data_IF_111036484988
#
_entry.id   IF_111036484988
#
_cell.length_a   1.000
_cell.length_b   1.000
_cell.length_c   1.000
_cell.angle_alpha   90.00
_cell.angle_beta   90.00
_cell.angle_gamma   90.00
#
_symmetry.space_group_name_H-M   'P 1'
#
loop_
_entity.id
_entity.type
_entity.pdbx_description
1 polymer ?
#
# COMPACT_ATOMS: atom_id res chain seq x y z
N UNK A 1 -28.68 13.24 -10.32
CA UNK A 1 -27.22 12.98 -8.55
C UNK A 1 -26.43 14.62 -8.47
N UNK A 2 -26.96 15.03 -7.64
CA UNK A 2 -26.73 16.06 -7.42
C UNK A 2 -25.40 16.46 -5.89
N UNK A 3 -24.44 17.05 -5.98
CA UNK A 3 -23.02 16.62 -5.72
C UNK A 3 -22.90 16.32 -4.56
N UNK A 4 -24.14 16.55 -3.70
CA UNK A 4 -24.49 16.46 -2.38
C UNK A 4 -24.60 14.53 -2.17
N UNK A 5 -25.74 14.22 -3.25
CA UNK A 5 -25.15 12.55 -3.00
C UNK A 5 -24.11 11.99 -3.01
N UNK A 6 -22.85 12.41 -4.35
CA UNK A 6 -21.62 11.46 -3.95
C UNK A 6 -20.79 11.54 -3.19
N UNK A 7 -21.13 12.84 -2.29
CA UNK A 7 -20.08 13.05 -1.15
C UNK A 7 -21.05 12.39 -0.27
N UNK A 8 -22.18 11.92 -0.01
CA UNK A 8 -22.52 11.15 0.94
C UNK A 8 -22.56 9.58 0.90
N UNK A 9 -22.21 9.22 -0.42
CA UNK A 9 -22.13 8.01 -0.99
C UNK A 9 -20.47 7.77 -0.75
N UNK A 10 -19.50 8.83 -0.87
CA UNK A 10 -18.05 8.92 -0.32
C UNK A 10 -17.98 8.29 1.30
N UNK A 11 -18.91 9.02 2.24
CA UNK A 11 -19.13 9.05 3.11
C UNK A 11 -19.58 7.76 3.93
N UNK A 12 -20.26 6.89 3.49
CA UNK A 12 -21.03 5.92 3.71
C UNK A 12 -20.21 4.72 2.97
N UNK A 13 -19.97 4.57 1.57
CA UNK A 13 -19.51 3.55 1.43
C UNK A 13 -17.29 3.86 1.02
N UNK A 14 -16.88 4.82 0.94
CA UNK A 14 -15.40 5.34 0.76
C UNK A 14 -15.40 5.62 -0.77
N UNK A 15 -16.39 5.10 -1.69
CA UNK A 15 -16.44 5.57 -3.24
C UNK A 15 -17.09 7.06 -3.69
N UNK A 16 -15.93 8.03 -4.43
CA UNK A 16 -16.95 8.71 -5.10
C UNK A 16 -16.71 8.78 -6.23
N UNK A 17 -17.86 8.90 -7.18
CA UNK A 17 -18.40 9.01 -8.88
C UNK A 17 -17.80 9.93 -9.45
N UNK A 18 -16.75 9.98 -10.42
CA UNK A 18 -16.71 10.97 -11.22
C UNK A 18 -16.93 11.50 -12.47
N UNK A 19 -18.15 12.71 -11.95
CA UNK A 19 -18.88 13.14 -12.95
C UNK A 19 -18.14 12.99 -14.55
N UNK A 20 -18.78 12.38 -15.72
CA UNK A 20 -18.38 12.58 -16.96
C UNK A 20 -17.10 11.64 -17.52
N UNK A 21 -16.91 10.55 -16.58
CA UNK A 21 -15.82 9.53 -16.17
C UNK A 21 -16.23 8.35 -15.81
N UNK A 22 -15.89 6.74 -16.49
CA UNK A 22 -16.00 5.69 -15.89
C UNK A 22 -15.05 5.34 -14.21
N UNK A 23 -14.49 6.89 -14.26
CA UNK A 23 -13.79 6.70 -13.04
C UNK A 23 -13.77 7.02 -11.38
N UNK A 24 -13.58 6.56 -10.55
CA UNK A 24 -14.05 6.87 -9.24
C UNK A 24 -12.84 6.97 -8.38
N UNK A 25 -13.25 8.22 -7.18
CA UNK A 25 -12.14 8.02 -6.66
C UNK A 25 -12.45 7.34 -5.49
N UNK A 26 -11.54 6.28 -4.54
CA UNK A 26 -11.77 5.28 -3.46
C UNK A 26 -10.71 6.51 -2.30
N UNK A 27 -11.33 6.31 -0.81
CA UNK A 27 -10.87 6.70 0.17
C UNK A 27 -10.75 5.20 0.58
N UNK A 28 -9.10 4.80 0.93
CA UNK A 28 -9.32 2.85 1.41
C UNK A 28 -9.48 2.97 2.45
N UNK A 29 -9.52 4.04 3.61
CA UNK A 29 -9.39 3.71 4.82
C UNK A 29 -10.89 3.58 5.46
N UNK A 30 -12.18 4.43 4.60
CA UNK A 30 -13.40 3.64 4.69
C UNK A 30 -13.94 2.90 4.29
N UNK A 31 -13.56 2.22 3.05
CA UNK A 31 -13.69 1.11 1.92
C UNK A 31 -13.40 0.03 2.82
N UNK A 32 -12.06 -0.29 3.55
CA UNK A 32 -11.48 -0.63 3.99
C UNK A 32 -12.34 -1.23 5.49
N UNK A 33 -12.38 0.21 5.89
CA UNK A 33 -13.39 -0.21 7.51
C UNK A 33 -14.86 -0.72 7.48
N UNK A 34 -15.60 -0.57 6.52
CA UNK A 34 -16.49 -1.19 6.01
C UNK A 34 -16.77 -2.70 5.51
N UNK A 35 -15.70 -3.34 5.12
CA UNK A 35 -14.90 -4.62 5.11
C UNK A 35 -14.74 -5.33 6.48
N UNK A 36 -14.69 -4.19 7.50
CA UNK A 36 -13.79 -5.56 8.87
C UNK A 36 -14.79 -5.04 10.06
N UNK A 37 -15.32 -5.90 10.74
CA UNK A 37 -15.98 -5.51 12.01
C UNK A 37 -15.68 -5.88 13.34
N UNK A 38 -14.14 -6.06 13.35
CA UNK A 38 -13.46 -6.08 14.74
C UNK A 38 -11.94 -5.05 14.51
N UNK A 39 -11.57 -4.34 13.66
CA UNK A 39 -10.87 -3.79 13.24
C UNK A 39 -11.50 -2.30 12.39
N UNK A 40 -11.24 -1.32 13.09
CA UNK A 40 -11.35 0.36 13.37
C UNK A 40 -10.05 0.73 12.60
N UNK A 41 -9.71 0.93 11.13
CA UNK A 41 -8.50 2.15 10.44
C UNK A 41 -8.88 3.15 11.32
N UNK A 42 -7.84 4.00 11.34
CA UNK A 42 -7.51 5.39 11.43
C UNK A 42 -6.88 6.14 10.18
N UNK A 43 -7.76 7.01 10.17
CA UNK A 43 -6.50 7.86 8.55
C UNK A 43 -5.11 7.63 8.92
N UNK A 44 -5.48 8.29 9.83
CA UNK A 44 -3.78 9.14 10.36
C UNK A 44 -2.67 7.31 10.75
N UNK A 45 -3.17 6.52 10.46
CA UNK A 45 -2.13 5.32 10.99
C UNK A 45 -2.29 4.91 9.28
N UNK A 46 -3.05 4.79 8.29
CA UNK A 46 -3.14 4.72 6.99
C UNK A 46 -2.50 6.03 6.17
N UNK A 47 -2.67 6.89 6.23
CA UNK A 47 -2.23 7.88 5.18
C UNK A 47 -0.57 8.16 5.65
N UNK A 48 -0.14 8.07 6.94
CA UNK A 48 1.05 8.42 7.58
C UNK A 48 2.31 8.46 6.51
N UNK A 49 2.15 7.80 5.61
CA UNK A 49 3.62 7.51 4.80
C UNK A 49 3.34 9.02 3.66
N UNK A 50 4.19 9.59 3.94
CA UNK A 50 4.41 10.24 2.79
C UNK A 50 5.57 9.94 1.55
N UNK A 51 4.53 9.75 0.64
CA UNK A 51 4.62 9.40 -0.80
C UNK A 51 5.83 10.60 -1.49
N UNK A 52 6.08 11.22 -0.96
CA UNK A 52 7.37 12.48 -1.24
C UNK A 52 8.80 11.68 -1.66
N UNK A 53 9.31 12.49 -2.52
CA UNK A 53 11.20 11.33 -2.65
C UNK A 53 11.49 11.16 -1.32
N UNK A 54 11.76 10.36 -0.52
CA UNK A 54 12.86 9.97 0.36
C UNK A 54 13.20 11.36 0.51
N UNK A 55 13.60 11.95 1.23
CA UNK A 55 14.70 12.69 1.72
C UNK A 55 15.93 12.07 2.30
N UNK A 56 16.21 10.94 1.83
CA UNK A 56 17.47 10.27 2.23
C UNK A 56 18.37 10.98 1.12
N UNK A 57 18.48 12.59 1.89
CA UNK A 57 19.90 13.21 1.15
C UNK A 57 20.68 13.96 2.35
N UNK A 58 20.70 13.14 3.20
CA UNK A 58 21.86 13.22 4.03
C UNK A 58 23.48 13.97 3.77
N UNK A 59 23.17 15.43 4.19
CA UNK A 59 24.44 15.64 4.01
C UNK A 59 25.70 14.50 3.38
N UNK A 60 26.26 14.04 2.68
CA UNK A 60 27.47 13.73 2.17
C UNK A 60 28.78 14.77 2.34
N UNK A 61 29.17 15.22 3.86
CA UNK A 61 29.95 16.02 3.64
C UNK A 61 30.82 15.71 3.03
N UNK A 62 31.21 17.31 2.28
CA UNK A 62 32.48 17.43 1.24
C UNK A 62 33.53 17.93 2.32
N UNK A 63 34.27 17.34 2.53
CA UNK A 63 35.60 17.70 2.22
C UNK A 63 36.93 16.47 2.24
N UNK A 64 37.97 16.52 1.14
CA UNK A 64 39.05 15.58 1.51
C UNK A 64 39.17 15.72 -0.31
N UNK A 65 39.93 16.07 -0.77
CA UNK A 65 40.80 16.38 -2.16
C UNK A 65 41.98 15.19 -1.55
N UNK A 66 42.12 14.20 -3.12
CA UNK A 66 43.27 13.80 -3.34
C UNK A 66 42.97 13.53 -4.88
N UNK A 67 43.68 14.69 -6.01
CA UNK A 67 43.61 14.10 -7.48
C UNK A 67 44.65 12.81 -7.79
N UNK A 68 43.68 11.86 -8.65
CA UNK A 68 44.54 10.86 -9.56
C UNK A 68 44.32 11.55 -10.97
N UNK A 69 45.46 11.95 -11.57
CA UNK A 69 45.54 12.47 -12.95
C UNK A 69 45.52 11.37 -14.36
N UNK A 70 44.76 11.88 -15.20
CA UNK A 70 44.69 11.11 -16.54
C UNK A 70 43.41 10.16 -16.43
N UNK A 71 42.54 11.10 -16.96
CA UNK A 71 41.64 9.92 -17.64
C UNK A 71 40.45 11.21 -18.77
N UNK A 72 41.06 11.53 -19.57
CA UNK A 72 40.65 12.48 -20.81
C UNK A 72 39.22 12.10 -20.95
N UNK A 73 37.76 12.44 -20.21
CA UNK A 73 36.89 12.73 -20.23
C UNK A 73 36.23 13.31 -21.85
N UNK A 74 36.53 11.98 -22.42
CA UNK A 74 36.00 12.74 -24.20
C UNK A 74 34.14 12.82 -23.64
N UNK A 75 34.10 14.22 -23.90
CA UNK A 75 32.70 14.53 -24.21
C UNK A 75 32.02 13.86 -25.34
N UNK A 76 31.38 12.47 -25.55
CA UNK A 76 30.42 11.59 -26.45
C UNK A 76 29.45 12.60 -26.53
N UNK A 77 28.65 13.91 -27.28
CA UNK A 77 27.52 14.02 -27.38
C UNK A 77 26.71 11.74 -27.51
N UNK A 78 26.20 11.89 -26.83
CA UNK A 78 25.60 11.00 -26.50
C UNK A 78 24.14 11.33 -27.28
N UNK A 79 23.78 11.53 -28.84
CA UNK A 79 22.35 11.17 -29.22
C UNK A 79 22.39 10.58 -28.83
N UNK A 80 20.76 10.49 -27.75
CA UNK A 80 20.17 9.71 -27.46
C UNK A 80 19.07 9.23 -28.49
N UNK A 81 19.85 7.85 -29.35
CA UNK A 81 19.00 7.24 -30.68
C UNK A 81 17.89 6.67 -29.65
N UNK A 82 16.52 6.91 -29.65
CA UNK A 82 15.37 5.94 -28.98
C UNK A 82 15.95 4.34 -28.94
N UNK A 83 16.30 3.78 -27.71
CA UNK A 83 16.90 3.12 -27.82
C UNK A 83 15.20 1.92 -28.37
N UNK A 84 15.84 0.66 -28.91
CA UNK A 84 14.96 -0.07 -29.56
C UNK A 84 14.42 -0.91 -27.91
N UNK A 85 13.18 -0.93 -28.03
CA UNK A 85 12.57 -1.77 -27.12
C UNK A 85 12.63 -3.24 -27.32
N UNK A 86 12.91 -3.89 -26.05
CA UNK A 86 12.64 -5.51 -26.02
C UNK A 86 11.16 -6.15 -26.20
N UNK A 87 10.74 -7.64 -26.47
CA UNK A 87 9.68 -7.81 -26.62
C UNK A 87 8.96 -6.74 -25.39
N UNK A 88 9.17 -7.75 -24.52
CA UNK A 88 8.53 -7.09 -22.89
C UNK A 88 8.30 -5.88 -23.00
N UNK A 89 9.61 -4.79 -23.15
CA UNK A 89 9.22 -3.64 -22.88
C UNK A 89 8.33 -3.09 -23.91
N UNK A 90 8.18 -3.27 -25.12
CA UNK A 90 6.89 -3.04 -26.31
C UNK A 90 5.92 -3.17 -25.60
N UNK A 91 5.61 -4.57 -24.68
CA UNK A 91 3.72 -5.00 -24.73
C UNK A 91 4.34 -4.04 -23.13
N UNK A 92 4.41 -4.03 -22.33
CA UNK A 92 4.38 -2.84 -21.64
C UNK A 92 4.16 -2.05 -21.86
N UNK A 93 4.91 -1.03 -22.85
CA UNK A 93 4.82 0.11 -23.73
C UNK A 93 3.66 0.12 -24.02
N UNK A 94 2.68 -0.95 -24.80
CA UNK A 94 1.18 -0.83 -25.48
C UNK A 94 0.67 -0.93 -24.36
N UNK A 95 0.52 -1.44 -23.25
CA UNK A 95 -1.00 -1.31 -22.30
C UNK A 95 -0.25 -0.03 -21.75
N UNK A 96 1.01 0.76 -21.60
CA UNK A 96 1.00 2.02 -20.74
C UNK A 96 0.25 2.86 -21.90
N UNK A 97 0.34 3.05 -23.28
CA UNK A 97 -0.26 3.70 -24.18
C UNK A 97 -1.81 3.84 -24.05
N UNK A 98 -2.42 2.32 -24.07
CA UNK A 98 -3.78 1.98 -23.79
C UNK A 98 -4.70 2.63 -22.67
N UNK A 99 -3.52 2.55 -21.78
CA UNK A 99 -4.14 3.14 -19.91
C UNK A 99 -4.36 4.89 -20.04
N UNK A 100 -3.20 5.00 -20.67
CA UNK A 100 -2.86 6.40 -20.82
C UNK A 100 -3.88 7.37 -20.69
N UNK A 101 -4.71 7.08 -21.94
CA UNK A 101 -6.13 8.14 -22.00
C UNK A 101 -7.03 8.28 -21.29
N UNK A 102 -7.02 7.15 -20.40
CA UNK A 102 -7.95 6.67 -19.47
C UNK A 102 -8.03 7.53 -18.15
N UNK A 103 -6.24 7.38 -17.86
CA UNK A 103 -5.75 8.13 -16.97
C UNK A 103 -5.98 9.94 -16.77
N UNK A 104 -5.53 10.21 -17.84
CA UNK A 104 -5.82 11.25 -18.10
C UNK A 104 -7.18 11.98 -17.95
N UNK A 105 -7.89 11.42 -18.71
CA UNK A 105 -9.70 11.35 -18.64
C UNK A 105 -10.11 11.76 -16.55
N UNK A 106 -9.65 10.45 -16.40
CA UNK A 106 -10.16 10.31 -14.83
C UNK A 106 -9.46 11.61 -13.71
N UNK A 107 -7.92 11.99 -14.51
CA UNK A 107 -7.50 13.05 -13.99
C UNK A 107 -8.42 14.28 -14.25
N UNK A 108 -8.44 14.89 -15.27
CA UNK A 108 -9.41 15.54 -15.80
C UNK A 108 -11.26 15.78 -14.91
N UNK A 109 -11.63 14.73 -15.34
CA UNK A 109 -12.64 14.72 -13.97
C UNK A 109 -12.59 14.73 -12.73
N UNK A 110 -11.70 14.54 -12.07
CA UNK A 110 -11.12 14.56 -10.65
C UNK A 110 -10.67 16.22 -10.48
N UNK A 111 -10.40 16.91 -11.27
CA UNK A 111 -9.98 18.45 -11.19
C UNK A 111 -11.40 19.42 -11.33
N UNK A 112 -12.34 18.50 -12.00
CA UNK A 112 -13.81 19.16 -12.39
C UNK A 112 -14.54 18.93 -11.34
N UNK A 113 -14.67 18.02 -10.03
CA UNK A 113 -14.86 17.73 -9.26
C UNK A 113 -14.41 18.39 -7.52
N UNK A 114 -15.11 19.77 -7.99
CA UNK A 114 -14.64 20.63 -6.84
C UNK A 114 -14.71 20.53 -5.36
N UNK A 115 -16.30 19.85 -4.99
CA UNK A 115 -17.11 19.26 -4.07
C UNK A 115 -16.25 18.43 -3.26
N UNK A 116 -15.07 17.41 -3.88
CA UNK A 116 -14.38 16.55 -3.66
C UNK A 116 -13.17 17.23 -3.16
N UNK A 117 -12.35 17.44 -4.19
CA UNK A 117 -11.19 18.39 -3.65
C UNK A 117 -11.63 19.32 -2.72
N UNK A 118 -12.57 19.89 -2.40
CA UNK A 118 -12.66 20.41 -0.81
C UNK A 118 -12.34 20.26 -0.14
N UNK A 119 -13.11 18.59 -0.30
CA UNK A 119 -13.58 17.82 0.90
C UNK A 119 -12.34 16.90 1.32
N UNK A 120 -11.17 16.44 0.75
CA UNK A 120 -10.30 16.07 0.96
C UNK A 120 -8.87 16.56 2.09
N UNK A 121 -9.04 17.86 2.17
CA UNK A 121 -8.05 18.77 3.76
C UNK A 121 -8.49 17.85 4.30
N UNK A 122 -10.42 18.05 4.30
CA UNK A 122 -10.15 17.68 5.69
C UNK A 122 -10.59 16.21 6.66
N UNK A 123 -10.57 14.93 5.08
CA UNK A 123 -10.10 13.74 5.51
C UNK A 123 -9.07 13.39 5.64
N UNK A 124 -7.71 14.23 6.05
CA UNK A 124 -6.27 14.03 6.32
C UNK A 124 -5.92 14.29 7.61
N UNK A 125 -6.47 15.66 8.37
CA UNK A 125 -6.77 16.25 9.79
C UNK A 125 -7.48 15.30 10.23
N UNK A 126 -8.36 14.03 10.41
CA UNK A 126 -9.00 13.42 11.39
C UNK A 126 -8.18 12.99 12.39
N UNK A 127 -8.73 14.07 13.98
CA UNK A 127 -7.87 13.30 14.73
C UNK A 127 -6.86 12.82 15.75
N UNK A 128 -6.05 13.60 16.05
CA UNK A 128 -4.59 13.31 16.75
C UNK A 128 -5.06 12.24 17.66
N UNK A 129 -5.43 11.19 17.79
CA UNK A 129 -5.78 9.93 18.17
C UNK A 129 -4.15 9.36 17.74
N UNK A 130 -3.61 9.55 19.02
CA UNK A 130 -1.55 9.23 19.02
C UNK A 130 -1.95 7.79 19.59
N UNK A 131 -2.02 6.84 18.55
CA UNK A 131 -1.32 5.62 19.13
C UNK A 131 -0.52 5.81 20.24
N UNK A 132 -0.54 5.58 21.59
CA UNK A 132 0.32 4.31 22.23
C UNK A 132 1.29 3.71 22.08
N UNK A 133 0.98 2.95 20.59
CA UNK A 133 1.61 2.06 20.09
C UNK A 133 3.22 2.76 19.35
N UNK A 134 4.14 2.47 20.58
CA UNK A 134 5.43 2.96 20.11
C UNK A 134 5.97 2.88 18.58
N UNK A 135 6.31 4.04 18.66
CA UNK A 135 6.67 4.14 17.00
C UNK A 135 7.68 3.17 16.86
N UNK A 136 7.76 1.92 17.09
CA UNK A 136 8.55 0.55 16.44
C UNK A 136 8.37 0.88 14.89
N UNK A 137 9.36 1.36 14.22
CA UNK A 137 10.28 1.07 13.01
C UNK A 137 9.35 0.09 11.67
N UNK A 138 8.02 0.09 11.44
CA UNK A 138 7.44 -1.31 10.85
C UNK A 138 8.69 -1.82 9.93
N UNK A 139 7.84 -2.78 9.78
CA UNK A 139 8.72 -4.21 9.14
C UNK A 139 8.72 -3.65 7.97
N UNK A 140 10.39 -3.63 7.66
CA UNK A 140 11.09 -3.49 6.46
C UNK A 140 11.02 -5.27 5.50
N UNK A 141 9.61 -5.58 4.98
CA UNK A 141 9.46 -7.24 4.05
C UNK A 141 10.09 -6.79 2.99
N UNK A 142 10.80 -5.75 2.39
CA UNK A 142 11.77 -5.83 1.18
C UNK A 142 12.84 -6.14 2.01
N UNK A 143 13.68 -5.62 3.20
CA UNK A 143 14.86 -5.99 3.62
C UNK A 143 14.80 -7.20 3.92
N UNK A 144 14.39 -7.44 4.96
CA UNK A 144 13.99 -8.86 5.42
C UNK A 144 13.81 -10.16 4.92
N UNK A 145 12.95 -9.78 3.45
CA UNK A 145 13.25 -11.18 2.13
C UNK A 145 14.85 -10.81 1.07
N UNK A 146 15.38 -9.97 1.59
CA UNK A 146 16.80 -9.74 1.08
C UNK A 146 18.09 -10.26 1.83
N UNK A 147 17.59 -11.08 3.27
CA UNK A 147 18.46 -11.23 4.60
C UNK A 147 18.08 -12.89 3.97
N UNK A 148 19.55 -13.39 4.08
CA UNK A 148 19.81 -14.96 4.35
C UNK A 148 19.06 -15.49 5.69
N UNK A 149 18.14 -14.61 6.61
CA UNK A 149 17.25 -15.19 7.31
C UNK A 149 15.29 -15.56 7.08
N UNK A 150 15.63 -14.75 5.56
CA UNK A 150 14.33 -15.06 4.73
C UNK A 150 13.26 -16.34 5.52
N UNK A 151 14.42 -17.56 4.65
CA UNK A 151 13.56 -18.77 4.69
C UNK A 151 13.12 -19.18 6.41
N UNK A 152 13.38 -18.60 7.45
CA UNK A 152 13.34 -18.98 8.70
C UNK A 152 12.24 -17.92 9.03
N UNK A 153 11.82 -16.76 8.58
CA UNK A 153 10.71 -15.95 9.21
C UNK A 153 9.33 -17.03 8.93
N UNK A 154 8.15 -16.83 9.88
CA UNK A 154 6.90 -17.55 9.86
C UNK A 154 5.97 -16.14 10.61
N UNK A 155 5.02 -16.24 9.84
CA UNK A 155 4.01 -15.41 10.29
C UNK A 155 2.89 -16.29 10.71
N UNK A 156 2.23 -16.05 12.03
CA UNK A 156 1.37 -16.59 12.69
C UNK A 156 -0.12 -15.99 12.25
N UNK A 157 -1.07 -16.75 11.57
CA UNK A 157 -2.59 -16.25 11.62
C UNK A 157 -3.21 -16.61 12.99
N UNK A 158 -4.18 -16.00 12.99
CA UNK A 158 -4.69 -15.70 14.14
C UNK A 158 -6.61 -16.02 13.22
N UNK A 159 -7.32 -17.07 13.30
CA UNK A 159 -8.71 -16.93 12.86
C UNK A 159 -9.30 -16.98 14.06
N UNK A 160 -10.33 -15.59 14.31
CA UNK A 160 -11.43 -16.06 15.33
C UNK A 160 -12.68 -16.63 14.58
N UNK A 161 -13.22 -17.88 14.87
CA UNK A 161 -14.33 -18.54 14.91
C UNK A 161 -15.44 -17.60 15.05
N UNK A 162 -16.93 -17.12 14.20
CA UNK A 162 -18.01 -16.55 14.65
C UNK A 162 -18.42 -16.68 16.08
N UNK A 163 -18.66 -16.37 16.78
CA UNK A 163 -19.24 -16.88 18.09
C UNK A 163 -20.79 -17.73 17.43
N UNK A 164 -20.73 -19.08 17.68
CA UNK A 164 -22.12 -19.58 17.52
C UNK A 164 -21.83 -21.25 17.95
N UNK A 165 -21.87 -21.46 19.32
CA UNK A 165 -22.33 -23.06 19.56
C UNK A 165 -21.39 -23.16 19.95
N UNK A 166 -20.70 -23.22 21.46
CA UNK A 166 -20.43 -23.72 22.47
C UNK A 166 -20.81 -22.96 23.59
N UNK A 167 -21.66 -24.01 24.37
CA UNK A 167 -21.60 -23.13 26.34
C UNK A 167 -20.72 -23.50 26.98
N UNK A 168 -19.54 -22.94 26.58
CA UNK A 168 -18.25 -22.64 27.73
C UNK A 168 -17.50 -21.42 27.51
N UNK A 169 -17.40 -20.31 28.47
CA UNK A 169 -16.88 -19.27 27.68
C UNK A 169 -15.09 -19.00 27.16
N UNK A 170 -14.79 -19.60 25.96
CA UNK A 170 -13.56 -19.78 25.62
C UNK A 170 -13.54 -19.26 24.03
N UNK A 171 -13.37 -18.12 23.78
CA UNK A 171 -13.14 -17.64 22.53
C UNK A 171 -12.47 -19.05 21.75
N UNK A 172 -12.72 -20.01 20.74
CA UNK A 172 -11.40 -21.16 20.24
C UNK A 172 -11.22 -20.49 18.89
N UNK A 173 -10.04 -19.99 19.51
CA UNK A 173 -8.47 -18.92 18.64
C UNK A 173 -8.30 -20.26 17.61
N UNK A 174 -8.51 -20.27 16.33
CA UNK A 174 -7.36 -21.45 15.70
C UNK A 174 -6.32 -20.19 14.84
N UNK A 175 -4.58 -20.89 15.36
CA UNK A 175 -4.02 -20.17 15.21
C UNK A 175 -2.89 -21.05 14.38
N UNK A 176 -2.45 -20.87 13.07
CA UNK A 176 -1.68 -21.19 12.13
C UNK A 176 -0.24 -20.45 11.78
N UNK A 177 0.82 -20.97 12.17
CA UNK A 177 2.28 -20.76 11.48
C UNK A 177 1.95 -20.76 10.32
N UNK A 178 3.03 -20.00 9.47
CA UNK A 178 3.62 -20.40 7.94
C UNK A 178 4.88 -19.60 7.50
N UNK A 179 5.65 -20.57 7.03
CA UNK A 179 6.45 -19.17 6.34
C UNK A 179 6.22 -17.96 5.30
N UNK A 180 6.75 -16.79 5.80
CA UNK A 180 6.19 -16.32 5.55
C UNK A 180 6.87 -16.00 3.85
N UNK A 181 7.82 -15.89 3.72
CA UNK A 181 8.75 -15.92 2.40
C UNK A 181 9.17 -17.29 1.53
N UNK A 182 8.81 -16.65 -0.10
CA UNK A 182 8.59 -17.71 -1.02
C UNK A 182 7.37 -19.52 -0.50
N UNK A 183 6.27 -18.75 0.31
CA UNK A 183 5.17 -19.48 0.50
C UNK A 183 3.89 -18.13 -0.15
N UNK A 184 2.71 -19.01 -0.47
CA UNK A 184 1.23 -18.63 -0.83
C UNK A 184 0.86 -18.45 1.01
N UNK A 185 0.66 -17.53 1.35
CA UNK A 185 -0.05 -17.73 2.60
C UNK A 185 -1.62 -17.35 2.37
N UNK A 186 -2.81 -18.31 2.48
CA UNK A 186 -4.14 -18.24 2.26
C UNK A 186 -4.84 -17.62 3.51
N UNK A 187 -6.03 -16.77 3.41
CA UNK A 187 -6.64 -16.26 4.48
C UNK A 187 -7.94 -17.04 4.23
N UNK A 188 -8.06 -18.16 4.78
CA UNK A 188 -9.52 -18.91 4.36
C UNK A 188 -10.64 -18.64 4.78
N UNK A 189 -12.08 -18.52 3.99
CA UNK A 189 -12.98 -17.70 4.20
C UNK A 189 -13.64 -17.84 5.34
N UNK A 190 -14.36 -17.30 6.51
CA UNK A 190 -15.38 -16.98 7.14
C UNK A 190 -15.61 -15.84 8.16
N UNK A 191 -13.89 -15.66 8.50
CA UNK A 191 -13.44 -14.63 9.62
C UNK A 191 -12.61 -13.82 9.10
N UNK A 192 -12.52 -12.67 10.10
CA UNK A 192 -11.34 -11.86 9.95
C UNK A 192 -9.88 -12.24 10.66
N UNK A 193 -8.91 -12.33 9.51
CA UNK A 193 -7.72 -12.96 10.23
C UNK A 193 -6.69 -11.59 10.65
N UNK A 194 -6.03 -12.06 11.86
CA UNK A 194 -4.65 -11.58 11.95
C UNK A 194 -3.46 -12.08 12.14
N UNK A 195 -2.21 -11.45 11.17
CA UNK A 195 -1.43 -11.86 11.09
C UNK A 195 -0.34 -11.22 12.26
N UNK A 196 0.24 -12.07 12.97
CA UNK A 196 1.50 -12.03 14.04
C UNK A 196 3.04 -12.05 13.63
N UNK A 197 3.58 -10.88 13.17
CA UNK A 197 5.10 -11.48 13.14
C UNK A 197 5.88 -10.40 13.88
N UNK A 198 7.05 -11.44 14.51
CA UNK A 198 7.68 -10.22 15.35
C UNK A 198 6.82 -9.34 16.33
N UNK A 199 6.08 -9.68 17.03
CA UNK A 199 5.54 -9.01 18.27
C UNK A 199 4.60 -7.80 17.75
N UNK A 200 4.57 -7.92 16.10
CA UNK A 200 3.45 -6.96 14.86
C UNK A 200 2.43 -7.58 14.56
N UNK A 201 1.05 -7.06 14.59
CA UNK A 201 -0.49 -7.35 14.60
C UNK A 201 -0.35 -6.51 13.21
N UNK A 202 -0.45 -7.59 11.69
CA UNK A 202 -1.32 -6.94 10.81
C UNK A 202 -2.92 -7.72 10.91
N UNK A 203 -3.94 -6.63 10.39
CA UNK A 203 -5.26 -6.87 9.48
C UNK A 203 -4.72 -8.17 8.49
N UNK A 204 -5.70 -9.10 8.43
CA UNK A 204 -5.44 -9.83 6.81
C UNK A 204 -6.65 -9.53 5.81
N UNK A 205 -6.89 -9.05 5.05
CA UNK A 205 -8.34 -8.94 4.02
C UNK A 205 -8.49 -10.38 3.73
N UNK A 206 -10.14 -10.46 4.16
CA UNK A 206 -10.93 -11.83 3.86
C UNK A 206 -10.94 -12.32 2.62
N UNK A 207 -10.33 -13.91 2.33
CA UNK A 207 -10.20 -14.15 0.87
C UNK A 207 -9.48 -14.23 0.50
N UNK A 208 -8.98 -13.12 1.08
CA UNK A 208 -6.64 -12.58 0.25
C UNK A 208 -6.16 -13.81 0.40
N UNK A 209 -5.38 -13.77 -0.95
CA UNK A 209 -3.88 -14.44 -0.76
C UNK A 209 -2.80 -13.43 -1.19
N UNK A 210 -1.34 -13.95 -0.28
CA UNK A 210 -0.28 -13.23 -0.85
C UNK A 210 0.55 -14.30 -0.52
N UNK A 211 1.66 -13.64 -1.57
CA UNK A 211 3.13 -13.92 -1.58
C UNK A 211 3.91 -13.14 -1.21
N UNK A 212 5.18 -13.08 -0.51
CA UNK A 212 6.22 -12.35 -0.31
C UNK A 212 7.81 -13.04 -0.89
N UNK A 213 8.25 -12.77 -1.69
CA UNK A 213 8.90 -13.13 -2.51
C UNK A 213 10.65 -12.58 -1.19
N UNK A 214 11.25 -13.08 -1.89
CA UNK A 214 13.09 -13.19 -1.48
C UNK A 214 13.37 -12.15 -2.62
N UNK A 215 14.18 -11.49 -2.04
CA UNK A 215 14.91 -10.60 -3.05
C UNK A 215 16.57 -11.12 -3.34
N UNK A 216 16.79 -11.76 -4.37
CA UNK A 216 17.98 -12.61 -4.16
C UNK A 216 18.94 -11.43 -5.61
#
# INVERSE_FOLDING_TARGET
>A
MDASDELRSLEATGIYRLAGSRAAFVDPVRLLGESYRRFRLVPSAYYSRSFGPSRQGGEAQAEGTAPSPDRKKRKRKRQTKARELNAVERIAEARHQEARPLLISAHNSLLDAKYLLEYLPGMIKGDECRPELETSSENNFVELGGSWRAPFYEMTICFQKPLGQDEAGTCDVQKRSSPLFNRVVRVEENGEAEGEFQGRLYVLPKGSCFMTGTTL
#
